data_IF_726627087452
#
_entry.id   IF_726627087452
#
_cell.length_a   1.000
_cell.length_b   1.000
_cell.length_c   1.000
_cell.angle_alpha   90.00
_cell.angle_beta   90.00
_cell.angle_gamma   90.00
#
_symmetry.space_group_name_H-M   'P 1'
#
loop_
_entity.id
_entity.type
_entity.pdbx_description
1 polymer ?
#
# COMPACT_ATOMS: atom_id res chain seq x y z
N UNK A 1 3.46 -12.77 -1.23
CA UNK A 1 3.07 -11.91 -2.34
C UNK A 1 4.03 -10.79 -2.51
N UNK A 2 4.49 -10.31 -4.06
CA UNK A 2 4.96 -9.27 -4.07
C UNK A 2 5.02 -7.60 -3.60
N UNK A 3 5.34 -6.93 -3.72
CA UNK A 3 5.04 -5.48 -3.31
C UNK A 3 3.70 -4.67 -4.33
N UNK A 4 3.29 -4.65 -5.34
CA UNK A 4 2.41 -5.21 -6.21
C UNK A 4 0.80 -5.34 -5.46
N UNK A 5 1.18 -6.59 -5.09
CA UNK A 5 -0.29 -7.52 -4.74
C UNK A 5 -0.65 -7.06 -3.43
N UNK A 6 0.79 -6.75 -2.76
CA UNK A 6 0.48 -5.99 -1.20
C UNK A 6 -0.22 -4.59 -1.24
N UNK A 7 0.25 -3.94 -2.14
CA UNK A 7 -0.71 -2.49 -2.62
C UNK A 7 -1.93 -2.49 -2.67
N UNK A 8 -2.11 -3.79 -4.23
CA UNK A 8 -3.76 -3.58 -4.46
C UNK A 8 -4.18 -3.90 -3.49
N UNK A 9 -3.78 -5.03 -2.16
CA UNK A 9 -5.12 -5.90 -1.16
C UNK A 9 -5.14 -4.66 -0.35
N UNK A 10 -4.56 -3.88 -0.19
CA UNK A 10 -4.56 -2.82 1.24
C UNK A 10 -5.46 -1.73 0.23
N UNK A 11 -5.62 -1.42 -0.46
CA UNK A 11 -6.69 -0.51 -1.84
C UNK A 11 -8.07 -1.14 -1.82
N UNK A 12 -7.96 -2.26 -1.94
CA UNK A 12 -9.25 -3.23 -2.30
C UNK A 12 -9.51 -3.12 -0.57
N UNK A 13 -8.66 -3.31 0.29
CA UNK A 13 -9.74 -3.36 1.52
C UNK A 13 -9.97 -2.05 2.32
N UNK A 14 -9.64 -1.14 1.93
CA UNK A 14 -9.86 0.08 2.01
C UNK A 14 -11.13 0.69 1.14
N UNK A 15 -11.85 -0.69 -0.08
CA UNK A 15 -12.63 0.34 -1.41
C UNK A 15 -12.47 1.05 -2.26
N UNK A 16 -11.16 1.55 -2.09
CA UNK A 16 -10.84 2.75 -3.04
C UNK A 16 -10.62 2.45 -4.16
N UNK A 17 -10.61 3.45 -5.27
CA UNK A 17 -10.19 3.25 -6.77
C UNK A 17 -8.60 3.40 -6.77
N UNK A 18 -8.10 3.27 -8.22
CA UNK A 18 -6.85 3.49 -8.31
C UNK A 18 -6.33 4.92 -7.92
N UNK A 19 -7.50 5.85 -8.33
CA UNK A 19 -7.59 7.33 -8.42
C UNK A 19 -7.52 7.85 -7.15
N UNK A 20 -8.26 7.54 -6.32
CA UNK A 20 -8.96 7.99 -4.76
C UNK A 20 -7.79 7.39 -4.53
N UNK A 21 -6.59 6.60 -4.03
CA UNK A 21 -5.94 6.24 -3.83
C UNK A 21 -4.57 6.72 -3.51
N UNK A 22 -4.16 7.15 -5.38
CA UNK A 22 -3.17 7.95 -5.52
C UNK A 22 -3.44 9.40 -5.08
N UNK A 23 -4.73 10.07 -4.86
CA UNK A 23 -5.20 11.33 -4.40
C UNK A 23 -4.69 11.65 -2.93
N UNK A 24 -4.98 10.38 -2.16
CA UNK A 24 -4.96 9.81 -0.13
C UNK A 24 -3.38 9.66 -0.31
N UNK A 25 -2.62 9.36 -0.97
CA UNK A 25 -1.32 8.84 -0.61
C UNK A 25 -0.42 10.14 -1.52
N UNK A 26 -0.65 11.03 -1.94
CA UNK A 26 -0.12 12.18 -3.25
C UNK A 26 0.67 11.92 -4.21
N UNK A 27 0.57 10.05 -4.98
CA UNK A 27 1.32 9.66 -5.71
C UNK A 27 0.75 9.67 -6.91
N UNK A 28 1.35 9.80 -8.22
CA UNK A 28 0.71 10.90 -9.94
C UNK A 28 0.29 8.97 -9.98
N UNK A 29 -0.99 8.75 -10.27
CA UNK A 29 -1.94 7.81 -11.42
C UNK A 29 -1.20 6.90 -12.49
N UNK A 30 -0.51 7.75 -13.19
CA UNK A 30 0.68 6.93 -13.98
C UNK A 30 1.35 6.17 -13.82
N UNK A 31 2.24 6.87 -12.49
CA UNK A 31 2.97 5.73 -11.84
C UNK A 31 2.49 4.28 -11.08
N UNK A 32 1.21 4.89 -10.48
CA UNK A 32 0.96 3.55 -9.31
C UNK A 32 0.03 2.74 -10.19
N UNK A 33 -0.05 3.01 -11.99
CA UNK A 33 -1.01 1.66 -13.17
C UNK A 33 0.68 1.09 -13.10
N UNK A 34 2.13 1.56 -13.20
CA UNK A 34 2.91 0.85 -13.58
C UNK A 34 3.52 0.25 -12.50
N UNK A 35 3.44 0.67 -11.33
CA UNK A 35 3.80 0.01 -10.10
C UNK A 35 2.88 -1.08 -9.69
N UNK A 36 1.28 -0.83 -9.68
CA UNK A 36 0.80 -1.91 -8.97
C UNK A 36 0.65 -3.23 -10.06
N UNK A 37 0.80 -2.84 -11.67
CA UNK A 37 1.08 -3.68 -12.70
C UNK A 37 2.22 -4.67 -12.62
N UNK A 38 3.36 -4.24 -11.50
CA UNK A 38 4.46 -4.99 -11.53
C UNK A 38 5.50 -4.10 -12.90
N UNK A 39 4.78 -3.33 -13.68
CA UNK A 39 5.76 -3.16 -15.03
C UNK A 39 7.05 -2.41 -14.42
N UNK A 40 6.72 -2.00 -13.36
CA UNK A 40 8.20 -0.59 -12.54
C UNK A 40 8.30 -1.19 -10.88
N UNK A 41 9.72 -1.33 -11.03
CA UNK A 41 9.73 -1.54 -9.11
C UNK A 41 8.96 -0.10 -9.13
N UNK A 42 9.02 -0.24 -7.89
CA UNK A 42 8.27 0.99 -6.38
C UNK A 42 9.83 1.40 -5.69
N UNK A 43 9.92 1.98 -5.92
CA UNK A 43 10.97 3.33 -5.11
C UNK A 43 10.60 3.31 -3.87
N UNK A 44 11.83 3.74 -2.46
CA UNK A 44 11.17 4.11 -1.14
C UNK A 44 10.28 4.67 -0.93
N UNK A 45 10.49 5.83 -1.46
CA UNK A 45 9.33 6.64 -1.14
C UNK A 45 7.86 6.69 -1.64
N UNK A 46 7.77 6.23 -2.79
CA UNK A 46 6.07 5.35 -2.72
C UNK A 46 5.94 4.73 -1.78
N UNK A 47 6.29 3.51 -1.38
CA UNK A 47 6.58 2.94 0.09
C UNK A 47 5.81 3.84 1.10
N UNK A 48 7.00 4.80 1.18
CA UNK A 48 6.75 5.60 2.70
C UNK A 48 5.62 6.32 2.76
N UNK A 49 5.13 6.80 1.72
CA UNK A 49 4.44 7.42 1.48
C UNK A 49 2.67 6.86 2.20
N UNK A 50 2.96 5.31 1.85
CA UNK A 50 1.60 4.45 1.86
C UNK A 50 2.01 3.51 3.53
N UNK A 51 3.11 3.46 3.91
CA UNK A 51 3.59 3.15 5.05
C UNK A 51 3.37 3.73 6.39
N UNK A 52 3.67 5.19 6.14
CA UNK A 52 3.81 6.46 7.13
C UNK A 52 1.92 7.38 6.90
N UNK A 53 1.07 6.56 6.07
CA UNK A 53 0.24 7.48 6.13
C UNK A 53 -1.40 6.97 6.97
N UNK A 54 -2.01 7.94 7.71
CA UNK A 54 -2.34 7.55 9.02
C UNK A 54 -3.47 6.48 8.75
N UNK A 55 -4.38 6.59 7.68
CA UNK A 55 -5.43 5.51 7.20
C UNK A 55 -4.66 4.43 6.96
N UNK A 56 -3.47 3.88 6.74
CA UNK A 56 -2.91 2.86 6.14
C UNK A 56 -2.34 2.13 7.24
N UNK A 57 -1.07 3.35 8.00
CA UNK A 57 -0.19 2.70 8.90
C UNK A 57 -0.81 1.50 9.84
N UNK A 58 -1.69 1.55 9.95
CA UNK A 58 -1.96 -0.19 10.15
C UNK A 58 -1.77 -1.47 9.04
N UNK A 59 -0.96 -1.46 8.30
CA UNK A 59 -0.49 -2.54 7.30
C UNK A 59 0.91 -2.36 7.10
N UNK A 60 1.56 -1.60 8.12
CA UNK A 60 3.37 -1.14 7.85
C UNK A 60 3.84 -2.70 8.15
N UNK A 61 3.78 -3.27 9.29
CA UNK A 61 4.35 -4.24 9.90
C UNK A 61 4.25 -5.57 8.53
N UNK A 62 2.66 -5.50 7.71
CA UNK A 62 2.47 -6.85 7.03
C UNK A 62 2.75 -6.34 5.37
N UNK A 63 3.38 -4.73 5.19
CA UNK A 63 3.93 -4.22 3.85
C UNK A 63 5.23 -4.87 3.86
N UNK A 64 5.92 -4.56 4.69
CA UNK A 64 7.25 -4.35 5.28
C UNK A 64 8.03 -5.93 5.45
N UNK A 65 7.37 -6.82 6.22
CA UNK A 65 7.84 -7.69 6.90
C UNK A 65 6.82 -9.06 6.32
N UNK A 66 5.25 -9.21 6.27
CA UNK A 66 4.39 -9.81 5.81
C UNK A 66 3.86 -10.74 7.18
N UNK A 67 4.32 -10.09 8.50
CA UNK A 67 3.15 -10.20 9.81
C UNK A 67 2.49 -9.22 10.06
N UNK A 68 2.00 -9.87 11.28
CA UNK A 68 0.99 -9.01 11.73
C UNK A 68 0.90 -8.83 13.11
N UNK A 69 0.60 -7.70 13.91
CA UNK A 69 0.59 -7.70 15.49
C UNK A 69 -0.96 -6.92 16.00
N UNK A 70 -1.79 -7.62 15.97
CA UNK A 70 -3.27 -7.31 16.07
C UNK A 70 -3.34 -6.25 17.06
N UNK A 71 -2.38 -7.10 18.63
CA UNK A 71 -2.51 -5.70 20.18
C UNK A 71 -2.03 -5.11 19.74
N UNK A 72 -1.02 -4.63 18.97
CA UNK A 72 -0.23 -3.52 18.24
C UNK A 72 -1.18 -2.48 17.88
N UNK A 73 -2.45 -2.96 16.83
CA UNK A 73 -2.80 -2.42 15.75
C UNK A 73 -2.35 -2.53 14.58
N UNK A 74 -1.26 -3.34 14.41
CA UNK A 74 -1.05 -3.70 12.76
C UNK A 74 -1.39 -4.98 12.57
N UNK A 75 -2.27 -5.30 10.99
CA UNK A 75 -3.52 -6.16 10.51
C UNK A 75 -2.86 -6.24 8.95
N UNK A 76 -3.32 -7.45 8.80
CA UNK A 76 -2.96 -7.87 7.25
C UNK A 76 -4.84 -7.42 6.72
N UNK A 77 -4.71 -6.68 5.37
CA UNK A 77 -5.77 -6.17 4.66
C UNK A 77 -6.42 -7.51 3.98
N UNK A 78 -5.65 -8.72 3.94
CA UNK A 78 -6.70 -9.93 3.54
C UNK A 78 -6.85 -10.61 4.62
#
# INVERSE_FOLDING_TARGET
MDLPAKMKAIRKKEGLTQTEFCEVVGISISSWKKYEAGITEMGLQPFLKVANHDRFRRYALWLATGGVAAECGQVSPV
#
